data_IF_303203768903
#
_entry.id   IF_303203768903
#
_cell.length_a   1.000
_cell.length_b   1.000
_cell.length_c   1.000
_cell.angle_alpha   90.00
_cell.angle_beta   90.00
_cell.angle_gamma   90.00
#
_symmetry.space_group_name_H-M   'P 1'
#
loop_
_entity.id
_entity.type
_entity.pdbx_description
1 polymer ?
#
# COMPACT_ATOMS: atom_id res chain seq x y z
N UNK A 1 15.89 15.10 -23.80
CA UNK A 1 16.18 14.39 -24.84
C UNK A 1 16.85 13.13 -23.81
N UNK A 2 16.87 11.92 -23.64
CA UNK A 2 17.36 11.16 -23.35
C UNK A 2 16.68 9.67 -23.82
N UNK A 3 16.77 9.97 -25.44
CA UNK A 3 15.71 9.05 -26.00
C UNK A 3 16.19 8.32 -27.56
N UNK A 4 17.85 8.13 -27.43
CA UNK A 4 18.16 7.57 -28.41
C UNK A 4 18.97 7.05 -28.10
N UNK A 5 19.92 6.17 -28.40
CA UNK A 5 21.06 5.06 -27.91
C UNK A 5 20.96 3.84 -27.11
N UNK A 6 20.29 3.07 -27.72
CA UNK A 6 20.71 1.29 -26.58
C UNK A 6 19.93 0.49 -26.41
N UNK A 7 18.89 0.31 -27.28
CA UNK A 7 18.50 -1.42 -27.47
C UNK A 7 18.36 -1.64 -28.82
N UNK A 8 18.98 -2.42 -29.36
CA UNK A 8 18.84 -2.89 -31.09
C UNK A 8 17.69 -3.97 -30.54
N UNK A 9 16.48 -3.54 -29.84
CA UNK A 9 14.89 -4.35 -30.74
C UNK A 9 14.68 -5.36 -29.77
N UNK A 10 15.16 -5.62 -29.03
CA UNK A 10 14.78 -7.20 -28.24
C UNK A 10 14.85 -6.47 -26.34
N UNK A 11 13.38 -6.52 -26.26
CA UNK A 11 13.49 -6.79 -24.62
C UNK A 11 13.76 -7.71 -23.99
N UNK A 12 15.01 -7.46 -23.80
CA UNK A 12 15.41 -8.49 -22.56
C UNK A 12 14.63 -8.58 -21.52
N UNK A 13 14.32 -9.93 -20.55
CA UNK A 13 13.71 -9.66 -19.81
C UNK A 13 14.25 -9.52 -18.53
N UNK A 14 15.68 -9.12 -18.62
CA UNK A 14 16.71 -8.48 -17.35
C UNK A 14 15.89 -6.36 -17.68
N UNK A 15 16.19 -6.05 -18.58
CA UNK A 15 15.83 -4.58 -18.79
C UNK A 15 13.87 -4.58 -18.71
N UNK A 16 13.42 -5.49 -18.60
CA UNK A 16 11.89 -5.67 -18.11
C UNK A 16 12.38 -5.55 -16.67
N UNK A 17 13.04 -6.58 -16.00
CA UNK A 17 12.67 -5.77 -14.60
C UNK A 17 13.40 -5.47 -14.16
N UNK A 18 14.72 -4.74 -14.68
CA UNK A 18 15.38 -3.45 -14.21
C UNK A 18 14.46 -2.01 -14.30
N UNK A 19 13.98 -2.56 -15.12
CA UNK A 19 12.93 -1.05 -15.58
C UNK A 19 11.81 -0.97 -14.59
N UNK A 20 11.02 -2.14 -13.97
CA UNK A 20 10.24 -2.62 -13.22
C UNK A 20 10.45 -2.49 -12.19
N UNK A 21 11.85 -2.13 -11.52
CA UNK A 21 12.37 -1.96 -10.51
C UNK A 21 13.12 -0.88 -10.15
N UNK A 22 12.74 0.39 -10.98
CA UNK A 22 12.96 1.30 -11.44
C UNK A 22 11.45 2.21 -11.68
N UNK A 23 10.63 1.50 -11.97
CA UNK A 23 8.89 1.96 -11.43
C UNK A 23 8.51 1.78 -10.73
N UNK A 24 9.51 1.23 -9.17
CA UNK A 24 9.05 0.83 -7.85
C UNK A 24 8.02 -0.03 -7.49
N UNK A 25 7.73 -0.63 -8.65
CA UNK A 25 6.38 -1.17 -8.99
C UNK A 25 6.73 -2.69 -7.81
N UNK A 26 5.99 -3.00 -6.72
CA UNK A 26 6.41 -4.22 -5.94
C UNK A 26 5.74 -6.03 -6.77
N UNK A 27 6.25 -6.96 -6.21
CA UNK A 27 5.91 -8.37 -6.71
C UNK A 27 4.22 -8.52 -6.89
N UNK A 28 3.27 -7.68 -5.90
CA UNK A 28 1.67 -7.50 -6.16
C UNK A 28 1.39 -6.25 -7.05
N UNK A 29 2.43 -5.98 -7.85
CA UNK A 29 2.00 -4.41 -8.47
C UNK A 29 1.38 -3.55 -7.64
N UNK A 30 2.06 -3.56 -6.27
CA UNK A 30 1.86 -1.79 -5.63
C UNK A 30 2.81 -0.90 -6.20
N UNK A 31 2.74 0.12 -6.62
CA UNK A 31 3.62 1.45 -6.63
C UNK A 31 3.78 2.07 -5.75
N UNK A 32 4.85 3.26 -5.72
CA UNK A 32 5.04 3.68 -4.27
C UNK A 32 3.30 5.01 -3.50
N UNK A 33 2.64 5.13 -4.69
CA UNK A 33 1.45 5.61 -3.51
C UNK A 33 0.84 4.63 -2.76
N UNK A 34 0.97 3.79 -3.30
CA UNK A 34 -0.06 2.68 -2.58
C UNK A 34 0.66 2.44 -1.35
N UNK A 35 1.71 2.31 -1.58
CA UNK A 35 3.29 1.54 -0.45
C UNK A 35 2.73 2.71 0.46
N UNK A 36 2.86 3.90 0.01
CA UNK A 36 2.74 5.34 1.24
C UNK A 36 1.47 5.35 1.59
N UNK A 37 0.59 4.79 1.50
CA UNK A 37 -1.02 4.70 1.59
C UNK A 37 -1.13 3.71 3.02
N UNK A 38 -0.38 2.45 2.19
CA UNK A 38 -0.22 1.20 3.32
C UNK A 38 0.80 1.68 5.23
N UNK A 39 1.73 2.60 4.46
CA UNK A 39 2.82 3.26 5.66
C UNK A 39 2.35 3.77 6.41
N UNK A 40 1.28 4.78 5.91
CA UNK A 40 0.66 5.93 6.68
C UNK A 40 -0.02 5.00 7.51
N UNK A 41 -0.90 4.18 7.55
CA UNK A 41 -1.63 3.67 8.26
C UNK A 41 -1.16 2.60 9.36
N UNK A 42 0.01 1.98 8.68
CA UNK A 42 0.44 1.42 9.90
C UNK A 42 1.25 1.56 10.87
N UNK A 43 2.15 2.76 10.11
CA UNK A 43 3.57 2.97 10.99
C UNK A 43 2.82 4.67 12.14
N UNK A 44 2.42 5.41 11.00
CA UNK A 44 2.45 6.78 11.28
C UNK A 44 0.60 6.90 12.29
N UNK A 45 -0.48 5.64 11.87
CA UNK A 45 -1.36 5.80 12.62
C UNK A 45 -1.76 3.81 13.49
N UNK A 46 -0.55 3.97 13.13
CA UNK A 46 -0.74 2.09 14.31
C UNK A 46 -1.54 1.18 13.92
N UNK A 47 -1.73 1.40 12.32
CA UNK A 47 -3.00 0.01 11.83
C UNK A 47 -4.62 1.24 11.43
N UNK A 48 -4.49 2.33 11.95
CA UNK A 48 -5.93 2.89 11.98
C UNK A 48 -6.89 2.77 13.46
N UNK A 49 -8.25 3.06 13.57
CA UNK A 49 -9.64 3.63 11.73
C UNK A 49 -8.35 5.35 11.66
N UNK A 50 -7.83 5.36 10.77
CA UNK A 50 -7.83 6.88 9.94
C UNK A 50 -8.67 6.86 8.94
N UNK A 51 -9.17 8.77 9.37
CA UNK A 51 -10.19 9.79 8.42
C UNK A 51 -9.22 9.47 7.11
N UNK A 52 -10.28 9.78 5.41
CA UNK A 52 -9.54 9.79 4.49
C UNK A 52 -8.65 11.52 4.44
N UNK A 53 -9.41 12.63 4.78
CA UNK A 53 -8.34 13.56 4.90
C UNK A 53 -7.27 14.04 5.51
N UNK A 54 -7.41 13.17 6.91
CA UNK A 54 -6.53 12.96 7.80
C UNK A 54 -4.90 11.81 7.07
N UNK A 55 -5.53 11.25 6.68
CA UNK A 55 -4.19 9.83 5.64
C UNK A 55 -3.83 10.62 4.32
N UNK A 56 -5.03 11.44 3.86
CA UNK A 56 -4.28 12.17 2.33
C UNK A 56 -3.30 13.23 2.75
N UNK A 57 -3.61 14.03 4.14
CA UNK A 57 -2.78 15.19 4.47
C UNK A 57 -1.55 14.91 5.11
N UNK A 58 -1.69 13.86 5.08
CA UNK A 58 -0.39 13.18 6.16
C UNK A 58 0.50 12.38 4.92
N UNK A 59 0.36 12.37 3.49
CA UNK A 59 0.78 11.94 2.34
C UNK A 59 1.36 12.76 1.52
N UNK A 60 0.64 14.11 1.74
CA UNK A 60 0.69 15.10 0.74
C UNK A 60 0.00 14.84 -0.73
N UNK A 61 -1.61 14.39 -0.50
CA UNK A 61 -1.99 13.57 -1.74
C UNK A 61 -3.62 14.31 -1.50
N UNK A 62 -4.51 14.19 -2.38
CA UNK A 62 -5.83 14.30 -2.35
C UNK A 62 -6.68 13.28 -1.95
N UNK A 63 -7.62 13.89 -1.43
CA UNK A 63 -8.58 12.64 -0.85
C UNK A 63 -9.01 11.76 -1.75
N UNK A 64 -9.44 12.18 -3.17
CA UNK A 64 -10.07 11.91 -4.48
C UNK A 64 -9.05 10.57 -4.38
N UNK A 65 -8.18 11.08 -5.02
CA UNK A 65 -6.80 9.92 -5.29
C UNK A 65 -6.34 9.11 -4.77
N UNK A 66 -6.57 9.19 -3.39
CA UNK A 66 -6.75 8.14 -2.71
C UNK A 66 -7.85 7.02 -3.09
N UNK A 67 -9.16 7.36 -2.55
CA UNK A 67 -10.34 7.09 -2.93
C UNK A 67 -10.35 6.45 -4.38
N UNK A 68 -10.08 6.80 -5.21
CA UNK A 68 -10.45 6.28 -6.92
C UNK A 68 -9.91 5.58 -7.81
N UNK A 69 -8.14 5.87 -7.13
CA UNK A 69 -6.96 5.06 -7.90
C UNK A 69 -6.51 4.20 -6.73
N UNK A 70 -6.32 4.23 -5.78
CA UNK A 70 -5.51 3.54 -5.10
C UNK A 70 -6.30 2.37 -3.85
N UNK A 71 -7.51 2.95 -3.12
CA UNK A 71 -8.17 1.74 -2.35
C UNK A 71 -9.03 0.61 -3.54
N UNK A 72 -9.10 1.06 -4.15
CA UNK A 72 -9.83 -0.02 -5.16
C UNK A 72 -9.10 -1.44 -5.23
N UNK A 73 -7.40 -1.49 -5.00
CA UNK A 73 -7.03 -2.04 -5.54
C UNK A 73 -6.48 -2.63 -3.92
N UNK A 74 -6.18 -1.77 -2.96
CA UNK A 74 -5.66 -2.43 -1.63
C UNK A 74 -7.06 -2.97 -1.07
N UNK A 75 -8.11 -2.76 -1.22
CA UNK A 75 -9.20 -3.19 -1.05
C UNK A 75 -9.38 -4.92 -1.61
N UNK A 76 -9.45 -5.07 -2.98
CA UNK A 76 -9.38 -6.06 -3.40
C UNK A 76 -8.19 -7.16 -2.90
N UNK A 77 -6.74 -6.43 -2.69
CA UNK A 77 -6.03 -7.51 -2.27
C UNK A 77 -6.44 -8.09 -0.69
N UNK A 78 -7.20 -7.42 0.10
CA UNK A 78 -7.35 -7.89 1.63
C UNK A 78 -6.70 -6.86 2.37
N UNK A 79 -6.05 -5.84 1.57
CA UNK A 79 -4.76 -4.89 2.92
C UNK A 79 -5.65 -3.62 3.25
N UNK A 80 -6.62 -3.30 2.88
CA UNK A 80 -7.11 -2.33 3.56
C UNK A 80 -8.56 -2.46 3.91
N UNK A 81 -8.82 -2.00 4.87
CA UNK A 81 -10.60 -2.78 4.81
C UNK A 81 -11.17 -0.65 5.55
N UNK A 82 -12.56 -0.66 4.67
CA UNK A 82 -13.20 0.12 5.11
C UNK A 82 -14.19 0.60 6.33
N UNK A 83 -13.87 1.52 7.61
CA UNK A 83 -14.69 1.14 8.54
C UNK A 83 -15.73 2.55 8.57
N UNK A 84 -16.74 2.66 9.18
CA UNK A 84 -17.10 4.52 9.27
C UNK A 84 -16.34 4.73 10.17
N UNK A 85 -15.48 4.75 11.16
CA UNK A 85 -14.75 5.38 11.44
C UNK A 85 -13.56 5.57 10.86
N UNK A 86 -13.08 4.96 9.68
CA UNK A 86 -12.02 5.23 8.61
C UNK A 86 -11.36 3.82 8.48
N UNK A 87 -10.23 3.98 7.55
CA UNK A 87 -9.30 3.08 7.04
C UNK A 87 -8.60 2.48 8.25
N UNK A 88 -8.30 1.18 8.18
CA UNK A 88 -7.50 0.20 8.50
C UNK A 88 -6.86 -0.66 8.33
N UNK A 89 -5.81 -0.93 8.45
CA UNK A 89 -4.63 -1.77 7.66
C UNK A 89 -4.65 -3.63 7.93
N UNK A 90 -5.02 -4.51 7.20
CA UNK A 90 -5.59 -5.79 7.78
C UNK A 90 -3.99 -6.37 7.98
N UNK A 91 -3.92 -7.60 8.45
CA UNK A 91 -2.91 -8.18 8.99
C UNK A 91 -2.24 -8.59 7.40
N UNK A 92 -2.75 -9.14 6.56
CA UNK A 92 -2.59 -8.89 5.06
C UNK A 92 -1.53 -8.05 5.08
N UNK A 93 -1.58 -6.73 5.08
CA UNK A 93 -1.07 -5.39 4.85
C UNK A 93 0.31 -5.79 5.49
N UNK A 94 -0.13 -6.08 6.96
CA UNK A 94 1.13 -5.95 8.01
C UNK A 94 2.25 -7.05 7.21
N UNK A 95 1.76 -8.27 6.68
CA UNK A 95 2.91 -9.33 6.39
C UNK A 95 3.62 -9.06 4.76
N UNK A 96 2.86 -8.11 3.90
CA UNK A 96 3.25 -7.64 2.71
C UNK A 96 4.82 -6.72 3.12
N UNK A 97 4.30 -5.79 4.06
CA UNK A 97 4.84 -4.31 4.02
C UNK A 97 6.23 -5.15 5.07
N UNK A 98 6.23 -6.47 5.65
CA UNK A 98 7.11 -6.71 6.45
C UNK A 98 7.42 -6.20 7.43
N UNK A 99 6.29 -5.70 8.46
CA UNK A 99 6.15 -4.87 9.52
C UNK A 99 5.25 -6.02 10.33
N UNK A 100 5.81 -6.07 11.97
CA UNK A 100 5.36 -7.20 12.17
C UNK A 100 3.72 -6.73 13.23
N UNK A 101 2.79 -7.44 12.80
CA UNK A 101 1.12 -7.35 13.67
C UNK A 101 1.30 -7.15 15.18
N UNK A 102 1.02 -6.62 15.42
CA UNK A 102 0.17 -6.13 16.97
C UNK A 102 -0.79 -7.32 17.13
N UNK A 103 -0.31 -8.22 17.59
CA UNK A 103 -1.21 -9.45 18.51
C UNK A 103 -2.09 -8.96 19.25
N UNK A 104 -3.05 -8.28 19.06
CA UNK A 104 -4.06 -7.92 20.01
C UNK A 104 -4.03 -9.27 21.01
N UNK A 105 -3.96 -9.40 22.28
CA UNK A 105 -4.14 -9.68 23.25
C UNK A 105 -5.55 -10.49 22.97
N UNK A 106 -5.41 -11.80 22.61
CA UNK A 106 -6.89 -12.92 22.81
C UNK A 106 -7.70 -12.37 24.06
N UNK A 107 -8.86 -11.52 23.48
CA UNK A 107 -9.66 -11.39 24.65
C UNK A 107 -10.56 -12.85 24.88
N UNK A 108 -9.69 -13.58 25.98
CA UNK A 108 -10.19 -15.02 26.13
C UNK A 108 -11.19 -14.65 26.83
N UNK A 109 -12.44 -15.82 26.46
CA UNK A 109 -13.67 -15.59 26.32
C UNK A 109 -14.05 -15.86 27.83
N UNK A 110 -14.16 -14.34 27.80
CA UNK A 110 -15.49 -13.75 29.26
C UNK A 110 -16.74 -14.14 29.53
N UNK A 111 -17.04 -14.84 29.49
CA UNK A 111 -18.35 -16.24 29.27
C UNK A 111 -18.15 -17.13 30.12
N UNK A 112 -17.75 -17.50 31.36
CA UNK A 112 -17.94 -19.26 31.68
C UNK A 112 -18.14 -18.80 32.88
#
# INVERSE_FOLDING_TARGET
DYAQVRANGIVDAAVAEEALSLLEIDDLGLDDLDRRVLDAIIVKFSGGPVGLDTLAASISEEPDTIMDVVEPYLLQLGFLDRTPRGRVATRAAYAHMRIAYPERPEQGGLFA
#
